data_IF_974752276893
#
_entry.id   IF_974752276893
#
_cell.length_a   1.000
_cell.length_b   1.000
_cell.length_c   1.000
_cell.angle_alpha   90.00
_cell.angle_beta   90.00
_cell.angle_gamma   90.00
#
_symmetry.space_group_name_H-M   'P 1'
#
loop_
_entity.id
_entity.type
_entity.pdbx_description
1 polymer ?
#
# COMPACT_ATOMS: atom_id res chain seq x y z
N UNK A 1 -0.47 5.77 9.92
CA UNK A 1 0.25 5.13 9.02
C UNK A 1 -1.31 4.26 8.16
N UNK A 2 -1.08 4.23 7.19
CA UNK A 2 -2.50 3.70 6.38
C UNK A 2 -1.93 2.29 6.14
N UNK A 3 -3.01 1.44 6.25
CA UNK A 3 -2.94 -0.04 5.77
C UNK A 3 -3.59 -0.38 4.36
N UNK A 4 -3.08 -0.54 3.39
CA UNK A 4 -3.59 -0.74 2.08
C UNK A 4 -3.70 -2.68 2.24
N UNK A 5 -4.90 -3.03 2.46
CA UNK A 5 -5.33 -4.91 2.66
C UNK A 5 -5.56 -4.90 0.36
N UNK A 6 -4.80 -5.89 -0.17
CA UNK A 6 -4.69 -6.35 -1.35
C UNK A 6 -5.93 -7.30 -1.42
N UNK A 7 -6.94 -7.40 -1.57
CA UNK A 7 -8.09 -8.62 -1.86
C UNK A 7 -8.43 -8.60 -3.13
N UNK A 8 -8.34 -10.03 -3.75
CA UNK A 8 -8.87 -10.93 -5.27
C UNK A 8 -10.39 -10.91 -4.46
N UNK A 9 -11.26 -10.13 -4.22
CA UNK A 9 -12.43 -10.76 -4.29
C UNK A 9 -13.06 -11.08 -5.60
N UNK A 10 -13.58 -11.93 -6.21
CA UNK A 10 -14.22 -12.47 -7.34
C UNK A 10 -14.68 -11.54 -7.93
N UNK A 11 -14.16 -10.87 -9.20
CA UNK A 11 -15.09 -9.59 -9.78
C UNK A 11 -15.34 -10.94 -11.27
N UNK A 12 -16.90 -11.05 -10.82
CA UNK A 12 -17.23 -11.87 -12.34
C UNK A 12 -17.31 -10.48 -13.02
N UNK A 13 -16.69 -11.07 -14.77
CA UNK A 13 -16.49 -10.50 -16.29
C UNK A 13 -17.89 -9.18 -16.64
N UNK A 14 -16.80 -8.44 -16.61
CA UNK A 14 -17.05 -7.57 -18.02
C UNK A 14 -15.91 -6.35 -17.76
N UNK A 15 -14.70 -6.53 -18.94
CA UNK A 15 -13.61 -5.55 -18.92
C UNK A 15 -12.29 -5.77 -18.44
N UNK A 16 -11.14 -5.85 -19.05
CA UNK A 16 -10.09 -6.09 -18.84
C UNK A 16 -9.65 -7.36 -18.80
N UNK A 17 -8.89 -7.94 -19.55
CA UNK A 17 -7.83 -9.65 -19.01
C UNK A 17 -7.21 -9.09 -18.04
N UNK A 18 -8.04 -10.38 -16.93
CA UNK A 18 -6.81 -10.69 -15.91
C UNK A 18 -5.69 -10.98 -15.97
N UNK A 19 -4.21 -10.18 -16.69
CA UNK A 19 -2.97 -9.95 -17.04
C UNK A 19 -2.40 -9.77 -15.50
N UNK A 20 -1.43 -10.15 -15.17
CA UNK A 20 -0.74 -9.88 -13.97
C UNK A 20 -0.32 -8.38 -14.23
N UNK A 21 -0.08 -7.67 -15.28
CA UNK A 21 0.46 -6.65 -15.69
C UNK A 21 -0.67 -5.34 -15.16
N UNK A 22 -1.93 -6.06 -15.76
CA UNK A 22 -3.15 -5.09 -15.48
C UNK A 22 -3.55 -5.32 -13.69
N UNK A 23 -3.79 -5.99 -13.37
CA UNK A 23 -3.69 -5.99 -11.74
C UNK A 23 -2.26 -4.94 -10.83
N UNK A 24 -1.31 -5.00 -11.02
CA UNK A 24 -0.38 -4.31 -10.81
C UNK A 24 -0.27 -2.82 -11.27
N UNK A 25 -0.95 -2.53 -12.61
CA UNK A 25 -1.64 -0.81 -12.50
C UNK A 25 -2.92 -0.35 -11.68
N UNK A 26 -3.99 -1.20 -11.24
CA UNK A 26 -4.92 -1.15 -10.71
C UNK A 26 -4.05 -0.82 -9.14
N UNK A 27 -2.82 -2.12 -8.37
CA UNK A 27 -2.59 -1.74 -6.90
C UNK A 27 -1.73 -0.57 -6.94
N UNK A 28 -1.02 -0.62 -7.66
CA UNK A 28 -0.69 1.04 -7.75
C UNK A 28 -1.13 2.08 -8.13
N UNK A 29 -2.42 2.06 -8.70
CA UNK A 29 -3.06 3.45 -8.54
C UNK A 29 -3.99 3.41 -7.62
N UNK A 30 -4.57 2.44 -6.97
CA UNK A 30 -5.10 2.35 -5.59
C UNK A 30 -4.02 2.92 -4.40
N UNK A 31 -3.09 2.46 -4.42
CA UNK A 31 -2.02 3.26 -3.76
C UNK A 31 -2.28 4.75 -3.97
N UNK A 32 -1.87 5.03 -4.87
CA UNK A 32 -1.47 6.79 -5.86
C UNK A 32 -2.98 7.26 -4.78
N UNK A 33 -3.95 7.04 -4.99
CA UNK A 33 -5.29 7.14 -5.01
C UNK A 33 -5.98 6.90 -3.79
N UNK A 34 -5.57 6.35 -2.21
CA UNK A 34 -5.27 6.24 -0.62
C UNK A 34 -4.22 7.94 -0.78
N UNK A 35 -3.07 7.76 -0.85
CA UNK A 35 -2.18 8.50 -0.65
C UNK A 35 -2.54 10.26 -1.10
N UNK A 36 -3.60 10.50 -2.02
CA UNK A 36 -4.26 11.55 -2.46
C UNK A 36 -5.42 11.94 -1.77
N UNK A 37 -5.92 10.39 -1.29
CA UNK A 37 -6.90 11.25 -0.26
C UNK A 37 -6.67 10.71 1.47
N UNK A 38 -5.24 11.18 1.65
CA UNK A 38 -4.95 10.22 3.19
C UNK A 38 -5.44 11.26 4.48
N UNK A 39 -5.88 12.92 4.12
CA UNK A 39 -6.19 13.87 4.88
C UNK A 39 -7.76 13.46 4.43
N UNK A 40 -8.62 13.02 4.41
CA UNK A 40 -9.69 12.17 4.30
C UNK A 40 -9.71 11.40 5.43
N UNK A 41 -9.33 10.38 5.68
CA UNK A 41 -8.89 9.40 6.90
C UNK A 41 -8.15 9.50 8.23
N UNK A 42 -7.35 11.15 8.12
CA UNK A 42 -6.82 11.21 9.38
C UNK A 42 -5.65 10.70 9.27
N UNK A 43 -5.00 10.09 8.06
CA UNK A 43 -3.85 8.94 7.89
C UNK A 43 -2.53 9.95 7.05
N UNK A 44 -1.02 9.30 7.38
CA UNK A 44 -0.49 9.62 6.61
C UNK A 44 0.16 9.09 5.12
N UNK A 45 0.60 9.72 4.15
CA UNK A 45 0.61 9.50 2.80
C UNK A 45 1.45 9.09 2.51
N UNK A 46 3.17 9.26 3.77
CA UNK A 46 3.69 9.03 3.69
C UNK A 46 4.27 7.59 4.36
N UNK A 47 3.23 7.31 4.63
CA UNK A 47 3.71 5.91 5.78
C UNK A 47 2.31 4.60 5.54
N UNK A 48 2.95 4.30 4.49
CA UNK A 48 1.85 3.03 4.06
C UNK A 48 2.37 1.60 4.34
N UNK A 49 0.98 0.91 4.63
CA UNK A 49 1.85 -0.52 4.64
C UNK A 49 0.80 -1.43 4.07
N UNK A 50 1.29 -2.22 3.17
CA UNK A 50 0.60 -3.10 1.97
C UNK A 50 0.53 -4.67 2.64
N UNK A 51 -0.94 -5.13 2.28
CA UNK A 51 -0.44 -6.42 3.16
C UNK A 51 -2.04 -7.13 2.23
N UNK A 52 -1.93 -8.58 2.18
CA UNK A 52 -2.68 -9.64 1.54
C UNK A 52 -2.52 -11.03 1.76
N UNK A 53 -3.97 -11.51 1.42
CA UNK A 53 -3.59 -13.31 1.76
C UNK A 53 -3.65 -13.43 0.49
N UNK A 54 -3.27 -15.07 0.28
CA UNK A 54 -3.21 -15.80 -1.17
C UNK A 54 -2.65 -15.42 -2.47
N UNK A 55 -3.29 -14.87 -3.02
CA UNK A 55 -2.86 -14.24 -4.58
C UNK A 55 -2.61 -12.62 -4.09
N UNK A 56 -3.44 -11.80 -2.73
CA UNK A 56 -3.06 -10.34 -2.36
C UNK A 56 -1.72 -10.96 -1.21
N UNK A 57 -1.37 -11.39 -1.20
CA UNK A 57 -0.07 -11.38 -0.53
C UNK A 57 1.42 -11.55 -1.48
N UNK A 58 1.18 -12.83 -2.72
CA UNK A 58 2.05 -12.12 -3.71
C UNK A 58 2.14 -10.77 -4.19
N UNK A 59 0.49 -10.65 -4.58
CA UNK A 59 0.30 -8.90 -4.97
C UNK A 59 0.78 -7.60 -3.73
N UNK A 60 0.91 -7.74 -2.20
CA UNK A 60 2.21 -6.96 -1.43
C UNK A 60 2.89 -7.18 -1.95
N UNK A 61 3.77 -7.97 -2.26
CA UNK A 61 5.30 -8.57 -2.14
C UNK A 61 5.41 -7.99 -3.46
N UNK A 62 4.76 -7.72 -4.91
CA UNK A 62 4.65 -7.40 -5.48
C UNK A 62 5.10 -5.97 -5.67
N UNK A 63 3.77 -5.15 -5.22
CA UNK A 63 3.90 -3.89 -4.71
C UNK A 63 5.55 -3.38 -4.27
N UNK A 64 6.04 -3.67 -3.57
CA UNK A 64 7.14 -3.78 -2.80
C UNK A 64 7.97 -3.90 -3.74
N UNK A 65 8.51 -5.13 -4.61
CA UNK A 65 9.70 -4.67 -5.56
C UNK A 65 9.29 -4.39 -6.98
N UNK A 66 8.37 -3.75 -7.38
CA UNK A 66 7.73 -3.84 -8.26
C UNK A 66 7.80 -1.83 -8.39
N UNK A 67 7.32 -1.63 -7.16
CA UNK A 67 6.85 0.01 -7.39
C UNK A 67 8.24 0.45 -8.59
N UNK A 68 9.27 0.87 -8.48
CA UNK A 68 10.84 1.25 -8.57
C UNK A 68 10.43 1.29 -10.40
N UNK A 69 9.84 -0.22 -11.21
CA UNK A 69 9.77 0.07 -12.40
C UNK A 69 7.85 1.05 -12.59
N UNK A 70 7.09 1.55 -11.62
CA UNK A 70 5.70 2.66 -12.01
C UNK A 70 6.64 3.42 -13.11
N UNK A 71 6.00 3.61 -14.24
CA UNK A 71 6.35 4.80 -15.48
C UNK A 71 4.77 4.10 -16.62
N UNK A 72 5.24 5.22 -17.69
CA UNK A 72 4.08 5.05 -18.55
C UNK A 72 4.77 5.01 -20.04
N UNK A 73 5.60 4.23 -20.02
CA UNK A 73 6.51 4.06 -21.20
C UNK A 73 5.86 2.29 -21.68
N UNK A 74 4.84 1.79 -21.00
CA UNK A 74 4.35 0.70 -21.42
C UNK A 74 4.77 -0.61 -21.19
N UNK A 75 4.08 -1.49 -20.43
CA UNK A 75 4.39 -2.95 -20.13
C UNK A 75 4.45 -3.93 -21.58
N UNK A 76 5.50 -4.24 -22.00
CA UNK A 76 6.40 -4.79 -23.20
C UNK A 76 5.36 -4.17 -24.59
N UNK A 77 5.65 -2.36 -24.75
CA UNK A 77 5.04 -2.09 -25.54
C UNK A 77 6.25 -1.90 -26.51
N UNK A 78 7.33 -1.61 -26.02
CA UNK A 78 9.32 -1.89 -26.71
C UNK A 78 9.51 -2.67 -25.82
N UNK A 79 10.90 -3.59 -26.56
CA UNK A 79 11.80 -4.24 -26.04
C UNK A 79 12.79 -3.81 -24.69
N UNK A 80 12.38 -4.73 -23.55
CA UNK A 80 13.28 -4.40 -22.53
C UNK A 80 12.59 -3.24 -21.75
N UNK A 81 11.18 -2.80 -21.74
CA UNK A 81 10.50 -1.88 -21.22
C UNK A 81 8.98 -2.02 -20.81
N UNK A 82 9.69 -2.58 -19.47
CA UNK A 82 8.16 -3.17 -18.66
C UNK A 82 7.65 -2.33 -17.36
N UNK A 83 7.83 -1.43 -17.93
CA UNK A 83 6.65 -0.20 -17.11
C UNK A 83 5.01 -0.26 -16.34
N UNK A 84 4.81 0.08 -15.10
CA UNK A 84 3.59 -0.28 -14.67
C UNK A 84 2.65 1.12 -14.72
N UNK A 85 2.46 1.45 -15.44
CA UNK A 85 1.46 2.82 -15.53
C UNK A 85 0.09 2.17 -14.67
N UNK A 86 0.31 3.34 -13.54
CA UNK A 86 -0.92 3.25 -12.01
C UNK A 86 -2.08 3.35 -13.21
N UNK A 87 -3.02 2.94 -12.86
CA UNK A 87 -4.86 3.03 -13.24
C UNK A 87 -5.16 4.00 -12.81
N UNK A 88 -4.61 5.16 -11.66
CA UNK A 88 -4.93 6.52 -11.33
C UNK A 88 -3.88 6.98 -10.67
N UNK A 89 -4.17 8.21 -11.69
CA UNK A 89 -2.40 9.01 -11.61
C UNK A 89 -3.19 10.62 -11.09
N UNK A 90 -2.76 11.20 -9.27
CA UNK A 90 -3.51 12.14 -9.16
C UNK A 90 -3.58 13.36 -10.32
N UNK A 91 -4.28 14.41 -10.34
CA UNK A 91 -4.30 15.44 -11.34
C UNK A 91 -3.07 16.48 -11.44
N UNK A 92 -2.58 16.62 -12.39
CA UNK A 92 -1.22 17.33 -12.23
C UNK A 92 -0.09 17.09 -11.54
N UNK A 93 0.05 15.34 -11.45
CA UNK A 93 1.26 15.01 -10.87
C UNK A 93 1.85 14.18 -12.19
N UNK A 94 3.20 14.38 -12.34
CA UNK A 94 3.51 13.59 -13.19
C UNK A 94 3.91 11.77 -12.53
N UNK A 95 3.94 11.10 -13.42
CA UNK A 95 3.84 9.93 -12.83
C UNK A 95 5.31 9.35 -12.36
N UNK A 96 6.68 9.65 -12.87
CA UNK A 96 8.16 9.23 -12.06
C UNK A 96 7.44 9.83 -10.71
N UNK A 97 7.08 11.11 -10.17
CA UNK A 97 6.58 11.59 -9.09
C UNK A 97 5.82 10.73 -7.98
N UNK A 98 4.90 10.28 -8.80
CA UNK A 98 3.76 9.35 -8.24
C UNK A 98 4.48 7.65 -8.03
N UNK A 99 6.06 7.75 -8.62
CA UNK A 99 6.78 6.21 -8.53
C UNK A 99 7.31 6.71 -7.12
N UNK A 100 8.14 7.64 -7.33
CA UNK A 100 8.49 8.28 -5.94
C UNK A 100 8.04 8.52 -4.47
N UNK A 101 6.95 8.82 -4.71
CA UNK A 101 6.00 8.83 -3.41
C UNK A 101 5.59 7.41 -3.07
N UNK A 102 4.99 6.66 -4.31
CA UNK A 102 4.69 5.47 -3.82
C UNK A 102 6.09 4.56 -2.91
N UNK A 103 7.33 4.71 -3.71
CA UNK A 103 8.34 3.92 -3.15
C UNK A 103 8.84 4.62 -1.76
N UNK A 104 8.86 5.84 -1.83
CA UNK A 104 9.35 6.13 0.04
C UNK A 104 8.42 6.24 0.28
N UNK A 105 7.00 5.92 0.05
CA UNK A 105 5.80 5.63 1.41
C UNK A 105 5.69 4.01 1.87
N UNK A 106 5.70 3.25 1.07
CA UNK A 106 5.81 1.73 1.42
C UNK A 106 6.60 1.61 2.44
N UNK A 107 6.63 1.75 3.80
CA UNK A 107 7.41 0.95 4.81
C UNK A 107 6.90 -0.31 5.17
N UNK A 108 6.23 -1.03 5.33
CA UNK A 108 6.45 -2.84 5.59
C UNK A 108 5.56 -3.29 4.58
N UNK A 109 5.65 -4.68 4.15
CA UNK A 109 4.27 -5.29 3.22
C UNK A 109 4.70 -6.26 4.12
N UNK A 110 3.45 -6.99 4.37
CA UNK A 110 3.12 -8.18 4.99
C UNK A 110 2.61 -9.36 3.97
N UNK A 111 2.64 -10.18 3.35
CA UNK A 111 2.03 -10.89 3.00
C UNK A 111 1.98 -12.49 3.96
N UNK A 112 0.13 -12.02 4.42
CA UNK A 112 -0.29 -13.36 5.00
C UNK A 112 -0.85 -14.79 4.96
N UNK A 113 -0.25 -15.68 4.55
CA UNK A 113 -0.74 -17.16 4.08
C UNK A 113 -1.24 -17.54 5.56
N UNK A 114 -2.09 -17.22 5.84
CA UNK A 114 -2.61 -17.47 7.16
C UNK A 114 -4.08 -16.53 7.56
N UNK A 115 -5.26 -16.88 8.68
CA UNK A 115 -6.23 -16.12 8.81
C UNK A 115 -5.40 -15.70 10.11
N UNK A 116 -4.41 -14.62 9.83
CA UNK A 116 -4.23 -13.69 11.22
C UNK A 116 -4.33 -12.38 11.61
N UNK A 117 -5.11 -12.43 12.72
CA UNK A 117 -5.82 -11.21 13.40
C UNK A 117 -5.33 -10.01 13.32
N UNK A 118 -6.37 -8.89 13.45
CA UNK A 118 -5.40 -7.70 13.56
C UNK A 118 -4.89 -7.58 14.18
N UNK A 119 -4.45 -8.07 15.68
CA UNK A 119 -3.82 -8.30 16.61
C UNK A 119 -2.18 -8.30 16.26
N UNK A 120 -1.75 -9.14 15.05
CA UNK A 120 -0.26 -8.72 14.47
C UNK A 120 -0.09 -7.66 14.04
N UNK A 121 -0.90 -7.11 13.59
CA UNK A 121 -0.92 -5.61 13.23
C UNK A 121 -0.27 -4.24 13.69
N UNK A 122 -0.79 -4.62 15.09
CA UNK A 122 -0.75 -3.73 16.74
C UNK A 122 0.98 -3.18 16.58
N UNK A 123 1.55 -4.16 16.37
CA UNK A 123 3.15 -4.23 16.58
C UNK A 123 4.19 -3.68 15.55
N UNK A 124 3.01 -2.88 14.66
CA UNK A 124 3.93 -1.65 13.47
C UNK A 124 3.04 -0.65 13.62
N UNK A 125 2.42 -0.49 14.33
CA UNK A 125 1.67 1.09 14.41
C UNK A 125 2.32 1.15 15.55
N UNK A 126 3.32 2.33 14.78
CA UNK A 126 3.72 3.18 16.30
C UNK A 126 2.74 3.85 17.32
N UNK A 127 2.88 3.85 18.64
CA UNK A 127 1.70 4.04 19.36
C UNK A 127 2.81 5.88 19.66
N UNK A 128 1.62 6.56 19.76
CA UNK A 128 2.45 8.05 19.71
C UNK A 128 1.61 8.60 21.14
N UNK A 129 1.03 7.76 21.98
CA UNK A 129 0.62 8.29 23.14
C UNK A 129 1.01 7.94 24.47
N UNK A 130 2.59 8.23 24.37
CA UNK A 130 3.06 8.48 25.48
C UNK A 130 1.80 9.48 26.81
N UNK A 131 0.96 8.11 27.27
CA UNK A 131 0.44 8.96 28.79
C UNK A 131 1.06 8.50 29.62
N UNK A 132 1.95 9.50 30.59
CA UNK A 132 2.55 8.95 31.59
C UNK A 132 1.61 8.59 32.87
N UNK A 133 1.96 7.71 33.32
CA UNK A 133 0.66 7.50 34.47
C UNK A 133 0.75 8.24 35.09
N UNK A 134 0.16 8.37 36.17
CA UNK A 134 -0.59 9.74 37.46
C UNK A 134 0.59 9.06 38.89
N UNK A 135 1.33 9.74 38.93
CA UNK A 135 2.04 9.69 40.18
C UNK A 135 1.36 9.64 41.72
N UNK A 136 1.63 8.60 41.95
CA UNK A 136 0.52 8.20 43.39
C UNK A 136 1.24 8.58 44.32
N UNK A 137 0.27 9.22 45.66
CA UNK A 137 1.07 9.59 46.89
C UNK A 137 1.40 8.39 47.57
N UNK A 138 2.50 8.73 47.65
CA UNK A 138 3.00 7.90 49.00
C UNK A 138 2.18 8.52 50.87
N UNK A 139 1.38 7.42 51.23
CA UNK A 139 1.20 7.78 52.41
C UNK A 139 2.05 6.44 53.20
N UNK A 140 2.69 7.27 54.21
CA UNK A 140 3.85 6.49 55.03
C UNK A 140 2.90 6.85 56.32
N UNK A 141 2.55 5.36 56.70
CA UNK A 141 2.22 5.04 58.41
C UNK A 141 1.92 3.66 58.41
#
# INVERSE_FOLDING_TARGET
MIVYQVWLRGVSYYFASFSLPNILFIVFGSIAHIQEHAAKYGADPTRIAVTGDSAGGHLSASAAVLSPSIGDGGFGAREGVYEFMPSFVPSGKPVDQVKDEIVRAIKVVAPSYGPSEASVFKMFLEQTDQVNPPIRPVFKS
#
